data_IF_309764738452
#
_entry.id   IF_309764738452
#
_cell.length_a   1.000
_cell.length_b   1.000
_cell.length_c   1.000
_cell.angle_alpha   90.00
_cell.angle_beta   90.00
_cell.angle_gamma   90.00
#
_symmetry.space_group_name_H-M   'P 1'
#
loop_
_entity.id
_entity.type
_entity.pdbx_description
1 polymer ?
#
# COMPACT_ATOMS: atom_id res chain seq x y z
N UNK A 1 -24.12 21.16 31.93
CA UNK A 1 -24.47 21.14 30.31
C UNK A 1 -23.33 20.59 29.76
N UNK A 2 -23.54 19.40 29.46
CA UNK A 2 -21.80 18.58 29.28
C UNK A 2 -21.79 19.28 28.13
N UNK A 3 -20.96 20.34 27.50
CA UNK A 3 -20.54 20.56 26.52
C UNK A 3 -20.06 19.57 25.07
N UNK A 4 -21.20 18.98 24.40
CA UNK A 4 -20.80 17.65 23.54
C UNK A 4 -19.69 18.27 22.88
N UNK A 5 -19.00 17.09 22.71
CA UNK A 5 -17.92 17.50 21.78
C UNK A 5 -18.08 17.76 20.18
N UNK A 6 -17.11 19.22 19.84
CA UNK A 6 -17.88 19.27 18.66
C UNK A 6 -16.95 18.75 17.64
N UNK A 7 -17.07 18.31 16.67
CA UNK A 7 -16.71 17.63 15.47
C UNK A 7 -16.04 19.12 14.53
N UNK A 8 -14.94 18.77 13.83
CA UNK A 8 -14.02 19.13 12.71
C UNK A 8 -15.00 19.87 11.92
N UNK A 9 -15.76 19.27 11.05
CA UNK A 9 -16.89 19.29 10.67
C UNK A 9 -18.15 20.56 11.29
N UNK A 10 -18.29 20.41 12.34
CA UNK A 10 -19.15 21.76 12.63
C UNK A 10 -18.46 23.39 13.02
N UNK A 11 -16.79 23.39 12.40
CA UNK A 11 -16.97 24.17 12.91
C UNK A 11 -16.93 25.24 11.66
N UNK A 12 -17.34 26.39 11.69
CA UNK A 12 -17.78 27.80 10.97
C UNK A 12 -16.99 27.86 9.81
N UNK A 13 -15.91 27.59 10.31
CA UNK A 13 -14.83 27.54 8.94
C UNK A 13 -14.45 26.55 8.08
N UNK A 14 -15.32 25.31 8.17
CA UNK A 14 -15.17 23.97 7.58
C UNK A 14 -15.55 24.74 6.28
N UNK A 15 -15.12 23.67 5.32
CA UNK A 15 -13.91 22.74 5.18
C UNK A 15 -12.67 23.19 5.00
N UNK A 16 -12.29 24.98 5.64
CA UNK A 16 -11.26 25.49 5.02
C UNK A 16 -10.24 25.29 6.30
N UNK A 17 -9.53 24.11 6.21
CA UNK A 17 -8.56 23.29 7.04
C UNK A 17 -7.32 24.13 7.36
N UNK A 18 -6.65 24.52 8.13
CA UNK A 18 -5.48 25.54 8.32
C UNK A 18 -3.97 24.75 8.81
N UNK A 19 -2.94 24.86 8.75
CA UNK A 19 -1.65 23.71 9.02
C UNK A 19 -0.60 24.40 9.00
N UNK A 20 0.59 24.47 9.59
CA UNK A 20 1.78 24.96 9.66
C UNK A 20 2.85 23.94 8.78
N UNK A 21 3.13 24.67 7.42
CA UNK A 21 3.70 24.13 6.71
C UNK A 21 5.21 24.11 7.34
N UNK A 22 5.76 24.81 7.93
CA UNK A 22 6.70 24.77 8.70
C UNK A 22 7.25 23.66 8.98
N UNK A 23 6.07 22.67 10.36
CA UNK A 23 6.52 21.59 10.76
C UNK A 23 6.77 20.36 10.26
N UNK A 24 6.65 20.53 9.15
CA UNK A 24 6.77 19.31 8.17
C UNK A 24 7.43 19.47 6.78
N UNK A 25 8.62 20.62 6.81
CA UNK A 25 9.04 21.31 5.51
C UNK A 25 9.86 20.07 5.30
N UNK A 26 10.93 19.74 5.97
CA UNK A 26 11.57 18.87 5.81
C UNK A 26 11.39 17.29 5.75
N UNK A 27 10.49 17.24 6.18
CA UNK A 27 9.57 15.66 5.83
C UNK A 27 9.44 15.84 4.53
N UNK A 28 8.64 16.77 3.75
CA UNK A 28 8.17 16.81 1.95
C UNK A 28 9.72 16.88 1.41
N UNK A 29 10.80 17.51 1.94
CA UNK A 29 11.49 17.36 1.05
C UNK A 29 12.60 16.07 0.98
N UNK A 30 12.62 15.16 2.35
CA UNK A 30 13.27 13.78 2.23
C UNK A 30 12.29 13.15 1.69
N UNK A 31 11.08 13.10 1.46
CA UNK A 31 9.94 12.20 0.47
C UNK A 31 10.22 12.23 -0.74
N UNK A 32 10.38 13.50 -1.29
CA UNK A 32 10.63 14.51 -2.60
C UNK A 32 11.60 13.78 -3.23
N UNK A 33 13.01 13.97 -2.54
CA UNK A 33 14.48 12.87 -2.79
C UNK A 33 14.25 11.60 -2.94
N UNK A 34 13.49 10.92 -1.83
CA UNK A 34 13.35 9.51 -1.71
C UNK A 34 12.28 9.02 -2.98
N UNK A 35 11.19 9.89 -3.47
CA UNK A 35 10.53 9.23 -4.54
C UNK A 35 11.38 9.75 -5.79
N UNK A 36 11.92 10.46 -6.04
CA UNK A 36 13.11 10.37 -7.34
C UNK A 36 13.99 9.84 -7.32
N UNK A 37 14.62 9.39 -6.09
CA UNK A 37 15.48 8.13 -6.13
C UNK A 37 15.01 6.58 -6.41
N UNK A 38 13.88 6.80 -5.95
CA UNK A 38 12.92 5.30 -6.11
C UNK A 38 12.82 5.08 -7.61
N UNK A 39 11.99 5.83 -8.17
CA UNK A 39 11.57 6.01 -9.71
C UNK A 39 12.48 5.79 -10.71
N UNK A 40 13.99 7.12 -10.17
CA UNK A 40 14.99 7.44 -11.09
C UNK A 40 15.56 5.35 -10.89
N UNK A 41 15.54 4.39 -9.91
CA UNK A 41 16.44 3.37 -9.65
C UNK A 41 15.15 2.60 -10.33
N UNK A 42 14.19 2.21 -10.52
CA UNK A 42 13.11 1.43 -11.18
C UNK A 42 13.39 1.67 -12.40
N UNK A 43 13.34 3.05 -13.47
CA UNK A 43 13.77 3.42 -14.15
C UNK A 43 14.92 2.36 -15.24
N UNK A 44 16.07 1.69 -14.46
CA UNK A 44 16.87 1.63 -14.63
C UNK A 44 16.46 -0.47 -14.64
N UNK A 45 15.63 -1.00 -14.39
CA UNK A 45 14.69 -2.25 -14.54
C UNK A 45 14.43 -2.56 -15.64
N UNK A 46 14.61 -3.60 -15.81
CA UNK A 46 13.97 -4.67 -16.97
C UNK A 46 12.53 -4.36 -16.76
N UNK A 47 11.91 -4.44 -17.99
CA UNK A 47 10.74 -4.74 -18.31
C UNK A 47 9.78 -5.65 -17.00
N UNK A 48 10.13 -7.07 -16.99
CA UNK A 48 9.90 -8.00 -16.56
C UNK A 48 9.81 -7.72 -15.13
N UNK A 49 11.51 -6.64 -14.49
CA UNK A 49 11.23 -6.52 -12.93
C UNK A 49 10.60 -5.19 -12.50
N UNK A 50 10.21 -4.34 -13.39
CA UNK A 50 9.44 -3.25 -13.53
C UNK A 50 8.05 -4.00 -13.18
N UNK A 51 7.42 -4.89 -14.23
CA UNK A 51 5.94 -5.62 -13.92
C UNK A 51 6.07 -6.21 -12.83
N UNK A 52 6.88 -7.05 -11.86
CA UNK A 52 7.16 -7.54 -10.92
C UNK A 52 7.05 -6.91 -9.84
N UNK A 53 7.66 -5.56 -9.81
CA UNK A 53 7.65 -4.86 -8.81
C UNK A 53 6.60 -4.09 -8.54
N UNK A 54 5.83 -3.64 -9.84
CA UNK A 54 4.54 -3.07 -9.82
C UNK A 54 3.30 -4.11 -9.13
N UNK A 55 3.68 -5.13 -9.86
CA UNK A 55 2.99 -6.20 -9.01
C UNK A 55 2.44 -6.60 -7.67
N UNK A 56 3.94 -6.69 -7.27
CA UNK A 56 3.99 -6.74 -5.80
C UNK A 56 3.10 -5.89 -4.90
N UNK A 57 3.58 -4.66 -5.41
CA UNK A 57 3.59 -3.23 -4.78
C UNK A 57 2.06 -3.00 -4.15
N UNK A 58 1.03 -2.93 -5.83
CA UNK A 58 -0.38 -3.25 -5.82
C UNK A 58 -1.00 -4.46 -5.01
N UNK A 59 -0.42 -5.74 -5.63
CA UNK A 59 -0.93 -6.47 -4.16
C UNK A 59 -1.27 -6.59 -3.41
N UNK A 60 0.31 -5.50 -2.64
CA UNK A 60 -0.19 -5.59 -1.11
C UNK A 60 -0.70 -4.00 -0.90
N UNK A 61 -0.89 -3.18 -1.55
CA UNK A 61 -1.83 -2.16 -1.53
C UNK A 61 -3.21 -2.69 -1.57
N UNK A 62 -3.77 -3.68 -2.06
CA UNK A 62 -4.98 -3.40 -2.30
C UNK A 62 -5.60 -5.05 -0.75
N UNK A 63 -4.38 -5.71 -0.79
CA UNK A 63 -4.50 -6.72 0.44
C UNK A 63 -4.64 -5.91 2.09
N UNK A 64 -3.75 -4.91 2.28
CA UNK A 64 -3.58 -4.37 3.32
C UNK A 64 -4.80 -3.19 3.64
N UNK A 65 -4.79 -2.94 2.36
CA UNK A 65 -6.29 -1.78 2.53
C UNK A 65 -7.53 -2.38 2.72
N UNK A 66 -8.02 -4.00 2.61
CA UNK A 66 -8.68 -4.28 2.96
C UNK A 66 -8.63 -5.04 4.66
N UNK A 67 -7.58 -5.49 4.87
CA UNK A 67 -6.84 -5.53 6.03
C UNK A 67 -6.80 -4.82 7.17
N UNK A 68 -6.58 -3.55 7.24
CA UNK A 68 -7.01 -2.35 7.74
C UNK A 68 -8.53 -2.38 8.10
N UNK A 69 -9.55 -2.61 7.37
CA UNK A 69 -10.54 -2.93 7.41
C UNK A 69 -11.49 -3.93 8.35
N UNK A 70 -10.45 -4.94 8.31
CA UNK A 70 -10.50 -6.44 9.05
C UNK A 70 -10.98 -7.23 8.36
N UNK A 71 -11.31 -6.86 6.76
CA UNK A 71 -11.59 -8.15 5.83
C UNK A 71 -9.93 -9.12 5.73
N UNK A 72 -10.19 -10.13 4.69
CA UNK A 72 -8.84 -10.80 4.61
C UNK A 72 -9.25 -11.19 3.19
N UNK A 73 -8.47 -10.62 2.19
CA UNK A 73 -8.61 -11.13 0.79
C UNK A 73 -7.24 -12.38 0.67
N UNK A 74 -7.66 -13.42 -0.20
CA UNK A 74 -6.59 -14.29 -0.79
C UNK A 74 -5.12 -13.62 -1.05
N UNK A 75 -4.14 -13.40 -0.91
CA UNK A 75 -3.14 -12.67 -1.44
C UNK A 75 -2.91 -13.25 -3.22
N UNK A 76 -2.69 -14.51 -3.01
CA UNK A 76 -2.68 -14.89 -4.51
C UNK A 76 -3.29 -14.66 -5.50
N UNK A 77 -5.37 -14.68 -5.19
CA UNK A 77 -6.30 -14.29 -6.08
C UNK A 77 -6.12 -13.04 -6.21
N UNK A 78 -6.09 -11.72 -5.44
CA UNK A 78 -5.79 -10.76 -5.50
C UNK A 78 -4.27 -10.89 -6.86
N UNK A 79 -3.08 -11.02 -6.28
CA UNK A 79 -2.12 -11.10 -7.52
C UNK A 79 -2.70 -11.31 -8.91
N UNK A 80 -3.49 -12.55 -8.92
CA UNK A 80 -3.48 -13.31 -10.10
C UNK A 80 -4.35 -12.05 -10.68
N UNK A 81 -5.64 -11.94 -10.40
CA UNK A 81 -6.32 -10.76 -10.61
C UNK A 81 -5.88 -8.89 -11.00
N UNK A 82 -4.71 -8.84 -10.09
CA UNK A 82 -3.71 -7.58 -10.51
C UNK A 82 -3.47 -7.88 -12.27
N UNK A 83 -3.00 -8.63 -11.89
CA UNK A 83 -1.82 -9.48 -13.35
C UNK A 83 -2.38 -9.65 -14.44
N UNK A 84 -3.47 -9.69 -14.44
CA UNK A 84 -4.50 -10.30 -15.67
C UNK A 84 -4.89 -9.02 -16.02
N UNK A 85 -5.51 -8.14 -15.27
CA UNK A 85 -6.29 -6.51 -15.14
C UNK A 85 -5.19 -5.35 -16.37
N UNK A 86 -4.12 -5.84 -15.37
CA UNK A 86 -2.52 -5.23 -16.40
C UNK A 86 -1.73 -6.06 -17.78
N UNK A 87 -2.90 -6.92 -17.58
CA UNK A 87 -2.22 -7.33 -19.22
C UNK A 87 -0.89 -8.50 -18.76
N UNK A 88 -0.41 -8.82 -17.88
CA UNK A 88 0.67 -9.36 -17.29
C UNK A 88 0.76 -10.84 -17.50
N UNK A 89 1.95 -11.47 -18.04
CA UNK A 89 1.95 -12.86 -18.15
C UNK A 89 2.34 -13.17 -17.43
N UNK A 90 1.59 -14.41 -16.17
CA UNK A 90 2.16 -14.90 -15.34
C UNK A 90 1.87 -16.23 -14.79
N UNK A 91 2.53 -16.82 -14.50
CA UNK A 91 2.46 -18.22 -14.56
C UNK A 91 1.71 -18.74 -12.65
N UNK A 92 1.04 -19.77 -13.04
CA UNK A 92 0.29 -20.18 -11.90
C UNK A 92 -0.90 -19.00 -11.62
N UNK A 93 -1.93 -18.34 -12.76
CA UNK A 93 -2.90 -18.01 -12.31
C UNK A 93 -3.93 -18.41 -11.29
N UNK A 94 -4.69 -17.99 -10.19
CA UNK A 94 -5.72 -18.39 -9.73
C UNK A 94 -7.23 -17.97 -10.04
N UNK A 95 -8.18 -18.45 -9.83
CA UNK A 95 -8.94 -17.92 -9.83
C UNK A 95 -9.71 -16.91 -8.69
N UNK A 96 -10.42 -15.74 -9.23
CA UNK A 96 -10.80 -14.60 -8.16
C UNK A 96 -12.26 -15.02 -8.39
N UNK A 97 -12.89 -14.63 -6.73
CA UNK A 97 -14.02 -14.28 -6.49
C UNK A 97 -14.83 -12.83 -6.91
N UNK A 98 -15.91 -12.46 -7.48
CA UNK A 98 -16.09 -11.31 -8.11
C UNK A 98 -16.02 -9.83 -6.79
N UNK A 99 -16.02 -10.13 -5.57
CA UNK A 99 -15.60 -9.56 -4.92
C UNK A 99 -14.47 -8.66 -4.68
N UNK A 100 -13.43 -9.90 -4.96
CA UNK A 100 -11.69 -9.72 -5.36
C UNK A 100 -11.55 -9.29 -6.44
N UNK A 101 -12.31 -9.47 -7.19
CA UNK A 101 -12.22 -8.95 -8.47
C UNK A 101 -12.65 -7.24 -8.82
N UNK A 102 -13.70 -6.85 -8.15
CA UNK A 102 -14.16 -5.53 -8.09
C UNK A 102 -13.43 -4.85 -7.14
N UNK A 103 -12.48 -5.44 -5.92
CA UNK A 103 -11.72 -4.81 -5.18
C UNK A 103 -10.48 -4.36 -6.04
N UNK A 104 -9.90 -5.22 -6.89
CA UNK A 104 -8.59 -5.26 -7.76
C UNK A 104 -9.34 -3.67 -8.72
N UNK A 105 -10.67 -3.94 -9.48
CA UNK A 105 -10.88 -3.08 -11.04
C UNK A 105 -10.50 -1.42 -10.23
N UNK A 106 -11.27 -1.58 -8.34
CA UNK A 106 -11.67 -0.22 -8.11
C UNK A 106 -10.01 0.81 -7.98
N UNK A 107 -9.35 -0.38 -7.80
CA UNK A 107 -7.64 0.39 -7.39
C UNK A 107 -6.73 0.79 -8.59
N UNK A 108 -7.15 -0.19 -9.92
CA UNK A 108 -6.59 -0.22 -11.32
C UNK A 108 -7.07 1.25 -12.07
N UNK A 109 -8.37 1.22 -11.53
CA UNK A 109 -9.13 2.60 -12.52
C UNK A 109 -8.56 3.53 -11.57
N UNK A 110 -8.43 3.91 -10.45
CA UNK A 110 -8.24 5.02 -9.94
C UNK A 110 -6.46 5.32 -10.18
N UNK A 111 -5.25 4.21 -10.28
CA UNK A 111 -4.22 4.25 -10.60
C UNK A 111 -3.95 4.44 -11.90
N UNK A 112 -4.41 3.60 -13.14
CA UNK A 112 -4.31 3.98 -14.36
C UNK A 112 -5.44 5.12 -15.12
N UNK A 113 -6.14 5.78 -14.49
CA UNK A 113 -6.88 6.62 -14.98
C UNK A 113 -7.13 7.84 -13.97
N UNK A 114 -5.59 7.79 -13.25
CA UNK A 114 -5.44 9.06 -12.60
C UNK A 114 -5.72 10.80 -12.92
N UNK A 115 -5.79 10.55 -13.79
CA UNK A 115 -5.31 11.82 -14.79
C UNK A 115 -7.03 12.23 -15.28
N UNK A 116 -8.40 11.22 -14.97
CA UNK A 116 -9.25 11.57 -15.63
C UNK A 116 -9.99 12.39 -14.00
N UNK A 117 -10.60 13.48 -14.38
CA UNK A 117 -11.60 14.04 -13.41
C UNK A 117 -12.57 12.99 -12.78
N UNK A 118 -12.75 13.09 -11.16
CA UNK A 118 -13.07 12.96 -10.34
C UNK A 118 -14.80 13.33 -10.00
N UNK A 119 -16.12 12.57 -10.28
CA UNK A 119 -17.04 12.85 -10.23
C UNK A 119 -17.84 11.80 -9.11
N UNK A 120 -19.15 12.17 -8.83
CA UNK A 120 -20.26 10.88 -8.37
C UNK A 120 -20.49 9.66 -8.92
N UNK A 121 -20.35 9.88 -10.01
CA UNK A 121 -20.66 8.68 -10.79
C UNK A 121 -19.58 7.53 -10.49
N UNK A 122 -18.56 7.79 -10.98
CA UNK A 122 -16.94 6.95 -10.60
C UNK A 122 -16.82 6.98 -9.30
N UNK A 123 -17.37 6.99 -8.29
CA UNK A 123 -17.57 7.08 -6.69
C UNK A 123 -18.62 6.13 -6.80
N UNK A 124 -19.35 6.26 -7.22
CA UNK A 124 -20.74 5.15 -7.14
C UNK A 124 -20.35 4.25 -7.54
N UNK A 125 -19.72 4.35 -9.22
CA UNK A 125 -19.03 2.33 -9.63
C UNK A 125 -18.22 1.93 -9.14
N UNK A 126 -17.36 2.64 -8.31
CA UNK A 126 -16.29 2.20 -7.26
C UNK A 126 -16.88 1.47 -6.44
N UNK A 127 -18.32 1.97 -5.40
CA UNK A 127 -18.83 1.75 -4.39
C UNK A 127 -19.47 0.50 -4.75
N UNK A 128 -20.05 0.56 -5.70
CA UNK A 128 -20.93 -0.71 -6.48
C UNK A 128 -20.06 -1.99 -6.99
N UNK A 129 -18.75 -2.05 -7.71
CA UNK A 129 -18.02 -3.07 -7.57
C UNK A 129 -17.30 -3.71 -5.94
N UNK A 130 -17.26 -2.57 -5.33
CA UNK A 130 -16.97 -2.92 -3.73
C UNK A 130 -17.76 -4.04 -3.00
N UNK A 131 -19.38 -3.61 -3.11
CA UNK A 131 -20.64 -4.55 -3.06
C UNK A 131 -21.36 -5.24 -3.88
N UNK A 132 -20.77 -5.80 -4.69
CA UNK A 132 -21.78 -6.42 -5.91
C UNK A 132 -22.97 -7.15 -5.60
N UNK A 133 -23.46 -7.51 -3.95
CA UNK A 133 -24.57 -8.85 -3.16
C UNK A 133 -25.23 -6.83 -2.68
N UNK A 134 -25.01 -5.83 -2.76
CA UNK A 134 -25.85 -4.80 -2.11
C UNK A 134 -25.55 -5.13 -0.45
N UNK A 135 -24.77 -5.71 -0.20
CA UNK A 135 -24.59 -6.10 1.32
C UNK A 135 -22.67 -5.56 2.21
N UNK A 136 -22.95 -5.37 2.57
CA UNK A 136 -21.82 -5.54 4.01
C UNK A 136 -22.14 -6.13 4.90
N UNK A 137 -20.98 -7.45 5.12
CA UNK A 137 -21.43 -8.56 5.32
C UNK A 137 -23.28 -9.11 5.69
N UNK A 138 -24.04 -9.31 7.19
CA UNK A 138 -25.20 -9.44 6.74
C UNK A 138 -26.02 -8.41 6.41
N UNK A 139 -25.69 -7.54 6.70
CA UNK A 139 -26.64 -5.99 6.96
C UNK A 139 -26.47 -5.58 5.33
N UNK A 140 -28.02 -4.69 4.84
CA UNK A 140 -28.34 -4.44 3.29
C UNK A 140 -27.90 -2.95 3.59
N UNK A 141 -26.77 -2.37 2.59
CA UNK A 141 -26.32 -0.87 2.41
C UNK A 141 -26.78 -0.53 1.04
N UNK A 142 -26.83 0.95 0.77
CA UNK A 142 -27.47 1.24 -0.80
C UNK A 142 -26.09 2.06 -0.73
N UNK A 143 -26.24 0.86 -2.57
CA UNK A 143 -24.59 0.71 -3.16
C UNK A 143 -24.73 2.01 -4.40
N UNK A 144 -24.17 2.31 -4.98
CA UNK A 144 -24.04 3.39 -5.59
C UNK A 144 -24.78 4.64 -5.68
N UNK A 145 -24.92 5.11 -4.01
CA UNK A 145 -25.50 6.58 -3.81
C UNK A 145 -24.87 7.03 -2.78
N UNK A 146 -25.17 8.50 -2.73
CA UNK A 146 -24.93 8.71 -1.11
C UNK A 146 -25.47 8.19 -0.26
N UNK A 147 -25.00 7.59 1.14
CA UNK A 147 -25.89 7.25 2.07
C UNK A 147 -26.90 8.20 2.75
N UNK A 148 -28.08 7.76 3.21
CA UNK A 148 -29.63 7.96 3.28
C UNK A 148 -30.05 8.23 4.96
N UNK A 149 -31.11 8.49 5.45
CA UNK A 149 -31.31 8.14 6.51
C UNK A 149 -31.50 9.13 7.52
N UNK A 150 -32.17 9.50 8.66
CA UNK A 150 -32.03 10.48 10.05
C UNK A 150 -31.25 10.45 10.72
N UNK A 151 -30.89 8.54 10.92
CA UNK A 151 -29.59 8.31 11.85
C UNK A 151 -28.33 8.83 11.40
N UNK A 152 -27.73 9.41 12.88
CA UNK A 152 -26.13 9.42 12.76
C UNK A 152 -25.28 8.41 12.34
N UNK A 153 -24.55 8.75 11.14
CA UNK A 153 -23.43 7.87 10.84
C UNK A 153 -22.59 7.77 12.02
N UNK A 154 -22.34 6.63 12.80
CA UNK A 154 -21.55 6.71 13.28
C UNK A 154 -19.87 5.83 13.50
N UNK A 155 -18.65 5.95 14.14
CA UNK A 155 -17.90 5.31 13.89
C UNK A 155 -17.56 4.63 15.27
N UNK A 156 -18.07 3.47 15.15
CA UNK A 156 -17.50 2.32 16.62
C UNK A 156 -16.61 1.20 16.31
N UNK A 157 -15.82 1.16 17.91
CA UNK A 157 -15.32 0.10 18.04
C UNK A 157 -16.47 -0.71 19.64
N UNK A 158 -15.86 -1.92 19.60
CA UNK A 158 -16.59 -2.30 20.59
C UNK A 158 -17.39 -3.97 20.36
N UNK A 159 -18.09 -4.57 21.83
CA UNK A 159 -18.92 -5.47 21.44
C UNK A 159 -20.09 -4.56 21.34
N UNK A 160 -21.12 -5.68 20.42
CA UNK A 160 -22.44 -5.14 20.74
C UNK A 160 -23.38 -4.45 21.79
N UNK A 161 -24.11 -2.89 21.93
CA UNK A 161 -24.65 -2.96 23.55
C UNK A 161 -23.24 -2.40 24.32
N UNK A 162 -22.37 -2.03 24.21
CA UNK A 162 -20.81 -1.69 24.68
C UNK A 162 -20.13 -0.95 23.54
N UNK A 163 -20.32 -0.26 22.54
CA UNK A 163 -20.24 0.10 21.50
C UNK A 163 -19.40 1.84 22.10
N UNK A 164 -17.91 1.81 22.31
CA UNK A 164 -17.22 3.14 22.06
C UNK A 164 -17.50 4.48 20.79
N UNK A 165 -17.89 5.22 20.36
CA UNK A 165 -18.42 6.23 19.27
C UNK A 165 -17.19 6.60 19.47
N UNK A 166 -15.90 6.80 18.48
CA UNK A 166 -14.66 7.17 17.69
C UNK A 166 -15.53 8.65 17.29
N UNK A 167 -15.82 8.53 16.39
CA UNK A 167 -16.96 9.42 15.47
C UNK A 167 -18.12 9.61 15.06
N UNK A 168 -18.63 10.90 14.73
CA UNK A 168 -20.29 10.53 14.40
C UNK A 168 -19.70 11.78 13.16
N UNK A 169 -20.49 11.34 11.74
CA UNK A 169 -19.89 12.31 10.37
C UNK A 169 -21.72 13.07 10.73
N UNK A 170 -21.37 14.14 9.25
CA UNK A 170 -22.28 14.73 8.85
C UNK A 170 -24.01 14.29 8.75
N UNK A 171 -25.04 14.89 9.11
CA UNK A 171 -26.21 14.30 8.60
C UNK A 171 -26.11 14.02 7.40
N UNK A 172 -27.03 12.94 6.70
CA UNK A 172 -27.30 12.23 5.27
C UNK A 172 -27.38 13.35 4.01
N UNK A 173 -28.37 14.21 5.11
CA UNK A 173 -28.81 15.74 3.87
C UNK A 173 -28.10 16.45 3.65
N UNK A 174 -26.76 16.77 4.51
CA UNK A 174 -25.65 17.64 3.99
C UNK A 174 -24.85 16.63 3.44
N UNK A 175 -24.85 15.40 2.65
CA UNK A 175 -23.44 14.72 2.29
C UNK A 175 -23.47 15.33 0.77
N UNK A 176 -24.42 15.53 0.17
CA UNK A 176 -24.65 16.17 -1.53
C UNK A 176 -23.93 17.10 -1.65
N UNK A 177 -24.38 18.43 -0.37
CA UNK A 177 -23.86 19.55 -0.71
C UNK A 177 -22.18 19.51 0.15
N UNK A 178 -21.76 18.44 0.79
CA UNK A 178 -20.37 18.55 1.03
C UNK A 178 -19.56 17.69 -0.22
N UNK A 179 -20.03 16.70 -0.62
CA UNK A 179 -19.59 15.83 -1.36
C UNK A 179 -19.11 16.27 -3.01
N UNK A 180 -20.25 17.45 -3.21
CA UNK A 180 -20.15 18.87 -4.61
C UNK A 180 -18.78 19.18 -4.53
N UNK A 181 -18.65 19.85 -3.20
CA UNK A 181 -17.75 21.13 -2.66
C UNK A 181 -16.17 20.09 -2.58
N UNK A 182 -16.28 18.83 -1.98
CA UNK A 182 -15.20 18.09 -1.72
C UNK A 182 -14.97 17.89 -3.45
N UNK A 183 -15.66 17.68 -4.49
CA UNK A 183 -15.27 16.67 -5.86
C UNK A 183 -14.96 18.08 -6.60
N UNK A 184 -15.48 18.99 -6.48
CA UNK A 184 -15.26 20.66 -7.04
C UNK A 184 -13.41 20.78 -6.70
N UNK A 185 -13.37 21.12 -5.81
CA UNK A 185 -11.64 21.08 -4.69
C UNK A 185 -10.99 20.04 -5.06
N UNK A 186 -11.30 18.74 -5.47
CA UNK A 186 -10.47 17.57 -5.54
C UNK A 186 -9.95 17.52 -7.05
N UNK A 187 -10.60 18.36 -8.12
CA UNK A 187 -10.22 18.38 -9.38
C UNK A 187 -9.57 19.74 -9.62
N UNK A 188 -9.72 20.98 -8.85
CA UNK A 188 -9.93 22.50 -8.99
C UNK A 188 -8.22 22.98 -8.03
N UNK A 189 -8.10 22.00 -7.00
CA UNK A 189 -7.19 22.76 -6.24
C UNK A 189 -5.75 22.40 -6.67
N UNK A 190 -5.22 23.45 -7.12
CA UNK A 190 -3.84 23.36 -7.84
C UNK A 190 -2.22 23.77 -7.45
N UNK A 191 -2.56 24.41 -6.02
CA UNK A 191 -1.66 25.73 -5.95
C UNK A 191 -1.46 24.82 -4.12
N UNK A 192 -1.67 23.87 -3.52
CA UNK A 192 -0.93 22.85 -2.68
C UNK A 192 0.04 21.77 -3.51
N UNK A 193 0.91 21.77 -2.49
CA UNK A 193 1.70 20.55 -2.28
C UNK A 193 1.07 19.75 -2.92
N UNK A 194 1.42 18.50 -3.73
CA UNK A 194 0.49 17.44 -4.30
C UNK A 194 0.33 16.08 -2.49
N UNK A 195 1.31 16.36 -2.36
CA UNK A 195 1.33 15.42 -0.99
C UNK A 195 0.40 15.63 0.18
N UNK A 196 0.83 17.09 0.63
CA UNK A 196 0.04 17.65 1.32
C UNK A 196 -1.26 17.97 0.96
N UNK A 197 -1.84 17.95 -0.51
CA UNK A 197 -3.59 18.04 -1.30
C UNK A 197 -3.74 16.66 -0.62
N UNK A 198 -3.11 15.64 -1.22
CA UNK A 198 -3.32 13.77 -0.58
C UNK A 198 -3.85 14.00 0.93
N UNK A 199 -3.04 14.37 2.06
CA UNK A 199 -3.26 14.04 3.25
C UNK A 199 -4.27 14.95 3.86
N UNK A 200 -4.84 15.93 2.93
CA UNK A 200 -5.95 16.85 3.32
C UNK A 200 -7.56 16.00 2.77
N UNK A 201 -7.41 15.68 1.35
CA UNK A 201 -7.96 14.73 0.77
C UNK A 201 -8.38 13.61 1.64
N UNK A 202 -7.67 12.63 1.98
CA UNK A 202 -7.76 11.64 3.01
C UNK A 202 -8.47 11.73 4.22
N UNK A 203 -7.96 13.33 5.07
CA UNK A 203 -8.72 13.56 6.20
C UNK A 203 -10.28 13.84 5.82
N UNK A 204 -10.25 14.67 4.70
CA UNK A 204 -11.81 15.18 4.21
C UNK A 204 -12.88 14.12 4.12
N UNK A 205 -12.60 13.29 2.76
CA UNK A 205 -13.13 12.60 2.89
C UNK A 205 -14.01 11.03 3.98
N UNK A 206 -12.64 11.19 4.55
CA UNK A 206 -13.06 9.91 5.89
C UNK A 206 -14.23 10.82 6.80
N UNK A 207 -13.92 12.22 6.62
CA UNK A 207 -14.77 13.49 7.73
C UNK A 207 -16.35 13.36 6.71
N UNK A 208 -16.69 13.08 5.64
CA UNK A 208 -17.70 13.58 5.03
C UNK A 208 -18.66 11.81 5.37
N UNK A 209 -17.64 11.01 4.98
CA UNK A 209 -18.14 9.65 5.19
C UNK A 209 -19.20 9.53 4.78
N UNK A 210 -18.81 9.27 3.15
CA UNK A 210 -20.58 9.76 2.30
C UNK A 210 -21.00 8.34 2.07
N UNK A 211 -20.70 7.04 2.64
CA UNK A 211 -21.15 6.18 2.39
C UNK A 211 -21.94 5.03 2.95
N UNK A 212 -22.84 4.49 3.04
CA UNK A 212 -22.87 3.24 4.32
C UNK A 212 -21.57 2.39 4.97
N UNK A 213 -21.08 2.17 3.98
CA UNK A 213 -19.74 1.26 4.07
C UNK A 213 -18.80 1.41 3.09
N UNK A 214 -17.43 0.93 3.27
CA UNK A 214 -16.42 1.08 2.50
C UNK A 214 -15.91 2.58 2.07
N UNK A 215 -16.32 3.46 3.00
CA UNK A 215 -14.99 4.66 2.69
C UNK A 215 -13.92 4.41 3.36
N UNK A 216 -13.31 3.97 4.14
CA UNK A 216 -11.90 4.01 4.38
C UNK A 216 -11.17 2.87 3.28
N UNK A 217 -11.85 2.17 2.36
CA UNK A 217 -11.39 1.15 1.22
C UNK A 217 -11.32 2.87 0.12
N UNK A 218 -12.20 2.84 0.09
CA UNK A 218 -12.78 4.31 -1.25
C UNK A 218 -11.84 5.63 -0.91
N UNK A 219 -11.57 5.99 0.49
CA UNK A 219 -10.44 7.05 0.60
C UNK A 219 -8.91 6.42 0.17
N UNK A 220 -8.43 5.60 0.74
CA UNK A 220 -7.03 4.87 0.19
C UNK A 220 -6.79 4.55 -1.01
N UNK A 221 -8.28 3.80 -1.73
CA UNK A 221 -7.99 4.47 -3.60
C UNK A 221 -7.89 5.94 -4.16
N UNK A 222 -8.78 7.07 -3.36
CA UNK A 222 -7.99 8.15 -3.92
C UNK A 222 -6.99 8.16 -3.44
N UNK A 223 -6.63 8.05 -2.50
CA UNK A 223 -5.24 8.31 -1.92
C UNK A 223 -4.15 8.41 -2.90
N UNK A 224 -3.97 7.10 -3.14
CA UNK A 224 -3.43 5.97 -4.57
C UNK A 224 -3.53 6.85 -5.83
N UNK A 225 -4.79 7.37 -6.01
CA UNK A 225 -5.33 7.98 -7.36
C UNK A 225 -4.21 9.05 -7.48
N UNK A 226 -4.38 10.30 -6.76
CA UNK A 226 -3.56 11.41 -6.22
C UNK A 226 -1.93 11.22 -5.99
N UNK A 227 -1.95 9.97 -5.04
CA UNK A 227 -0.19 9.71 -5.23
C UNK A 227 0.13 9.74 -6.69
N UNK A 228 -0.45 8.78 -7.23
CA UNK A 228 -0.50 8.62 -9.35
C UNK A 228 -0.49 9.84 -9.91
N UNK A 229 -1.00 11.02 -9.26
CA UNK A 229 -1.12 12.19 -9.83
C UNK A 229 0.48 12.94 -9.60
N UNK A 230 0.44 12.94 -8.62
CA UNK A 230 1.91 13.23 -7.71
C UNK A 230 3.24 12.83 -8.70
N UNK A 231 3.25 11.88 -8.47
CA UNK A 231 4.36 10.94 -9.54
C UNK A 231 4.26 10.84 -10.85
N UNK A 232 2.81 11.09 -11.39
CA UNK A 232 2.94 11.57 -12.90
C UNK A 232 2.95 9.89 -13.60
N UNK A 233 3.16 9.19 -13.16
CA UNK A 233 2.56 7.35 -13.93
C UNK A 233 1.87 6.96 -12.75
N UNK A 234 1.35 5.95 -13.67
CA UNK A 234 -0.17 4.80 -13.03
C UNK A 234 1.03 3.37 -12.75
N UNK A 235 2.21 3.59 -12.57
CA UNK A 235 2.86 2.59 -11.71
C UNK A 235 3.20 2.97 -10.96
N UNK A 236 2.77 2.01 -9.92
CA UNK A 236 2.56 2.25 -7.80
C UNK A 236 3.91 1.00 -7.76
N UNK A 237 4.96 1.50 -6.82
CA UNK A 237 5.88 0.49 -6.42
C UNK A 237 6.41 0.76 -5.04
N UNK A 238 5.14 1.25 -4.50
CA UNK A 238 5.30 1.82 -2.96
C UNK A 238 3.73 1.36 -2.51
N UNK A 239 3.39 0.87 -1.29
CA UNK A 239 1.90 0.53 -0.68
C UNK A 239 2.46 1.33 0.66
N UNK A 240 1.60 2.54 0.73
CA UNK A 240 0.95 3.23 1.76
C UNK A 240 0.12 2.33 2.95
N UNK A 241 -0.83 1.81 2.33
CA UNK A 241 -1.67 0.69 3.23
C UNK A 241 -1.00 -0.09 3.95
N UNK A 242 0.26 -0.82 3.64
CA UNK A 242 1.47 -1.18 4.78
C UNK A 242 1.71 -0.91 5.53
N UNK A 243 2.16 0.58 5.40
CA UNK A 243 2.92 1.22 6.51
C UNK A 243 1.48 1.85 7.96
N UNK A 244 0.47 2.22 7.26
CA UNK A 244 -0.85 2.20 7.93
C UNK A 244 -1.43 1.13 8.22
N UNK A 245 -1.52 -0.33 8.07
CA UNK A 245 -1.29 -1.21 8.29
C UNK A 245 -0.47 -1.54 9.73
N UNK A 246 0.83 -1.13 9.65
CA UNK A 246 1.85 -1.32 10.47
C UNK A 246 1.57 -0.58 11.69
N UNK A 247 0.96 0.33 11.73
CA UNK A 247 0.92 1.63 12.71
C UNK A 247 -0.53 1.98 12.81
N UNK A 248 -1.68 1.02 12.35
CA UNK A 248 -2.95 1.15 12.40
C UNK A 248 -3.38 1.53 13.70
N UNK A 249 -2.91 1.50 14.46
CA UNK A 249 -3.73 2.08 16.41
C UNK A 249 -3.22 3.66 16.00
N UNK A 250 -2.14 4.34 15.41
CA UNK A 250 -1.72 5.88 15.10
C UNK A 250 -2.64 6.12 14.39
N UNK A 251 -2.98 5.53 13.35
CA UNK A 251 -4.02 5.92 12.03
C UNK A 251 -5.20 6.52 12.61
N UNK A 252 -5.80 5.34 13.55
CA UNK A 252 -7.32 5.81 13.77
C UNK A 252 -7.19 6.81 14.85
N UNK A 253 -6.02 6.75 15.76
CA UNK A 253 -5.73 7.77 16.87
C UNK A 253 -5.48 9.24 16.48
N UNK A 254 -4.74 9.77 15.15
CA UNK A 254 -4.91 10.67 14.50
C UNK A 254 -6.00 11.29 13.48
N UNK A 255 -6.57 9.93 12.91
CA UNK A 255 -7.98 10.53 12.37
C UNK A 255 -8.93 10.98 13.78
N UNK A 256 -9.22 10.62 14.73
CA UNK A 256 -10.26 10.88 15.76
C UNK A 256 -9.16 12.26 16.35
N UNK A 257 -8.35 12.16 16.44
CA UNK A 257 -7.83 13.49 16.71
C UNK A 257 -8.31 14.93 16.11
N UNK A 258 -7.85 14.37 14.88
CA UNK A 258 -8.37 15.55 13.84
C UNK A 258 -10.12 15.84 13.76
N UNK A 259 -10.76 14.63 13.95
CA UNK A 259 -12.07 14.94 13.51
C UNK A 259 -12.56 15.31 14.95
N UNK A 260 -12.33 15.52 16.09
CA UNK A 260 -12.77 16.03 17.54
C UNK A 260 -11.94 17.02 17.67
N UNK A 261 -11.12 17.82 17.47
CA UNK A 261 -10.27 18.47 17.21
C UNK A 261 -10.76 19.99 16.21
N UNK A 262 -10.35 21.18 16.33
CA UNK A 262 -10.21 22.14 15.52
C UNK A 262 -10.21 22.25 13.85
N UNK A 263 -9.78 23.49 13.14
CA UNK A 263 -9.59 23.21 11.70
C UNK A 263 -8.21 23.09 11.93
N UNK A 264 -7.25 23.55 12.51
CA UNK A 264 -5.26 22.73 13.00
C UNK A 264 -5.27 21.34 12.06
N UNK A 265 -5.12 21.18 11.31
CA UNK A 265 -4.55 19.74 10.64
C UNK A 265 -3.33 19.49 11.06
N UNK A 266 -2.32 19.89 11.43
CA UNK A 266 -0.63 19.85 11.40
C UNK A 266 -0.13 18.98 11.66
N UNK A 267 -0.99 18.23 12.86
CA UNK A 267 -0.33 16.99 13.28
C UNK A 267 -0.88 15.75 12.45
N UNK A 268 -2.22 15.75 11.68
CA UNK A 268 -2.42 14.82 11.14
C UNK A 268 -1.96 14.64 9.09
N UNK A 269 -1.78 15.69 9.06
CA UNK A 269 -0.59 15.81 7.81
C UNK A 269 0.54 15.92 8.04
N UNK A 270 1.16 15.81 9.26
CA UNK A 270 3.25 15.59 9.54
C UNK A 270 2.36 13.86 9.69
N UNK A 271 1.62 13.14 10.45
CA UNK A 271 1.66 12.14 10.65
C UNK A 271 1.64 11.35 9.40
N UNK A 272 0.65 11.81 8.56
CA UNK A 272 0.56 11.21 6.99
C UNK A 272 1.68 11.17 6.04
N UNK A 273 2.56 12.03 6.24
CA UNK A 273 3.68 12.66 5.97
C UNK A 273 4.84 11.51 6.10
N UNK A 274 5.03 11.13 7.46
CA UNK A 274 6.00 10.58 7.88
C UNK A 274 5.39 9.01 7.53
N UNK A 275 4.69 8.67 7.60
CA UNK A 275 3.85 7.00 7.34
C UNK A 275 4.27 6.93 5.59
N UNK A 276 4.13 8.24 5.03
CA UNK A 276 4.38 7.91 3.39
C UNK A 276 5.64 7.84 2.90
N UNK A 277 6.90 8.21 4.05
CA UNK A 277 8.37 8.38 4.10
C UNK A 277 8.38 6.93 4.38
N UNK A 278 8.08 6.48 5.04
CA UNK A 278 8.02 4.82 5.80
C UNK A 278 8.30 3.97 4.61
N UNK A 279 6.79 4.99 3.51
CA UNK A 279 6.36 3.13 2.85
C UNK A 279 7.35 3.24 1.48
N UNK A 280 7.79 4.95 1.19
CA UNK A 280 8.87 5.06 0.50
C UNK A 280 10.50 4.40 0.87
N UNK A 281 10.68 4.19 1.70
CA UNK A 281 12.19 3.75 2.57
C UNK A 281 12.02 2.21 2.59
N UNK A 282 10.62 1.51 2.62
CA UNK A 282 10.56 0.24 2.76
C UNK A 282 10.33 -0.20 0.88
N UNK A 283 9.79 0.55 0.43
CA UNK A 283 10.18 0.09 -1.52
C UNK A 283 11.40 0.41 -2.01
N UNK A 284 12.28 1.26 -1.19
CA UNK A 284 13.92 1.37 -1.55
C UNK A 284 14.53 0.73 -1.78
N UNK A 285 14.28 -0.14 -0.39
CA UNK A 285 15.58 -1.31 0.63
C UNK A 285 14.92 -2.39 -0.59
N UNK A 286 13.55 -2.62 -0.94
CA UNK A 286 13.47 -4.00 -1.75
C UNK A 286 13.78 -3.72 -2.51
N UNK A 287 13.28 -2.54 -3.61
CA UNK A 287 14.78 -2.56 -5.14
C UNK A 287 15.84 -2.34 -4.89
N UNK A 288 16.79 -1.88 -3.84
CA UNK A 288 18.43 -2.39 -3.93
C UNK A 288 18.43 -4.08 -3.95
N UNK A 289 17.15 -4.43 -3.30
CA UNK A 289 17.34 -6.37 -3.16
C UNK A 289 17.29 -6.91 -4.51
N UNK A 290 16.29 -6.74 -5.29
CA UNK A 290 16.25 -6.72 -6.91
C UNK A 290 17.48 -5.90 -8.05
N UNK A 291 18.08 -4.98 -7.34
CA UNK A 291 19.25 -4.55 -8.16
C UNK A 291 20.14 -5.10 -8.02
N UNK A 292 20.91 -5.67 -6.83
CA UNK A 292 21.77 -6.48 -6.33
C UNK A 292 21.61 -7.83 -7.01
N UNK A 293 21.06 -8.43 -7.37
CA UNK A 293 20.24 -9.80 -7.74
C UNK A 293 20.60 -9.52 -9.52
N UNK A 294 19.79 -8.16 -9.55
CA UNK A 294 19.95 -8.50 -11.42
C UNK A 294 21.86 -8.33 -11.83
N UNK A 295 22.33 -7.34 -11.00
CA UNK A 295 23.63 -6.80 -11.03
C UNK A 295 24.74 -7.81 -10.72
N UNK A 296 24.27 -9.20 -9.80
CA UNK A 296 24.64 -10.33 -9.12
C UNK A 296 24.93 -11.29 -11.06
N UNK A 297 23.23 -11.66 -11.69
CA UNK A 297 23.11 -12.68 -12.40
C UNK A 297 24.04 -11.90 -14.04
N UNK A 298 24.09 -10.78 -13.95
CA UNK A 298 24.73 -9.89 -15.46
C UNK A 298 25.93 -10.36 -15.26
N UNK A 299 26.46 -9.70 -13.88
CA UNK A 299 27.74 -10.26 -13.32
C UNK A 299 28.85 -11.52 -13.96
N UNK A 300 27.48 -12.83 -13.93
CA UNK A 300 27.78 -14.20 -13.65
C UNK A 300 26.81 -14.85 -14.76
N UNK A 301 26.88 -14.13 -15.83
CA UNK A 301 26.31 -14.18 -16.90
C UNK A 301 26.54 -15.47 -18.01
N UNK A 302 28.11 -15.36 -17.76
CA UNK A 302 29.12 -16.76 -18.63
C UNK A 302 29.70 -17.27 -17.59
N UNK A 303 28.95 -17.55 -16.43
CA UNK A 303 29.58 -18.52 -15.16
C UNK A 303 28.62 -19.84 -15.46
N UNK A 304 28.92 -20.72 -15.68
CA UNK A 304 27.89 -21.84 -15.56
C UNK A 304 27.50 -22.72 -13.45
N UNK A 305 26.38 -22.31 -14.00
CA UNK A 305 25.79 -22.16 -12.49
C UNK A 305 24.44 -23.42 -12.82
N UNK A 306 24.73 -24.81 -12.23
CA UNK A 306 23.48 -25.85 -12.28
C UNK A 306 22.22 -25.22 -11.72
N UNK A 307 20.92 -25.97 -11.76
CA UNK A 307 19.87 -25.52 -11.26
C UNK A 307 19.50 -25.53 -9.93
N UNK A 308 20.08 -26.45 -9.15
CA UNK A 308 20.04 -26.44 -7.78
C UNK A 308 20.99 -25.24 -7.21
N UNK A 309 22.29 -24.95 -7.37
CA UNK A 309 22.66 -24.00 -7.38
C UNK A 309 22.38 -22.78 -7.70
N UNK A 310 21.69 -22.01 -8.56
CA UNK A 310 20.57 -20.93 -9.38
C UNK A 310 19.64 -20.95 -8.15
N UNK A 311 19.06 -21.91 -7.57
CA UNK A 311 18.28 -21.92 -6.72
C UNK A 311 18.30 -21.09 -5.15
N UNK A 312 19.33 -21.91 -4.95
CA UNK A 312 19.65 -21.15 -3.62
C UNK A 312 20.33 -19.91 -3.57
N UNK A 313 21.36 -19.55 -4.56
CA UNK A 313 21.38 -18.34 -4.53
C UNK A 313 20.33 -16.91 -4.82
N UNK A 314 19.36 -17.62 -5.89
CA UNK A 314 17.74 -16.53 -5.80
C UNK A 314 17.57 -16.90 -3.75
N UNK A 315 17.23 -18.13 -3.96
CA UNK A 315 16.91 -17.66 -2.08
C UNK A 315 17.58 -16.78 -1.50
N UNK A 316 18.97 -16.58 -1.49
CA UNK A 316 19.59 -15.82 -0.52
C UNK A 316 19.88 -14.13 -0.94
N UNK A 317 19.10 -14.26 -2.57
CA UNK A 317 18.61 -12.58 -2.60
C UNK A 317 17.52 -12.24 -1.74
N UNK A 318 16.42 -13.09 -1.79
CA UNK A 318 14.82 -13.25 -2.18
C UNK A 318 14.57 -13.16 -0.06
N UNK A 319 15.61 -13.41 0.52
CA UNK A 319 15.33 -12.82 2.23
C UNK A 319 15.75 -14.82 2.98
N UNK A 320 16.65 -14.91 2.43
CA UNK A 320 17.16 -16.39 3.17
C UNK A 320 16.86 -16.07 4.79
N UNK A 321 16.37 -17.15 5.41
CA UNK A 321 16.13 -17.03 7.13
C UNK A 321 17.14 -17.69 7.60
N UNK A 322 18.36 -16.95 8.37
CA UNK A 322 19.24 -17.79 9.17
C UNK A 322 20.07 -17.53 8.41
N UNK A 323 21.94 -18.33 8.47
CA UNK A 323 22.77 -18.62 8.15
C UNK A 323 22.96 -20.20 6.89
N UNK A 324 23.16 -20.02 5.86
CA UNK A 324 23.45 -21.11 4.42
C UNK A 324 24.66 -21.92 5.10
N UNK A 325 24.24 -23.09 5.27
CA UNK A 325 25.14 -24.45 5.32
C UNK A 325 25.19 -25.28 4.60
N UNK A 326 25.81 -26.39 4.77
CA UNK A 326 25.71 -27.40 3.96
C UNK A 326 24.12 -28.49 3.99
N UNK A 327 24.15 -28.32 5.34
CA UNK A 327 22.63 -29.18 6.06
C UNK A 327 21.45 -28.69 5.25
N UNK A 328 21.52 -27.39 5.45
CA UNK A 328 20.34 -26.26 4.85
C UNK A 328 20.55 -26.40 3.01
N UNK A 329 21.35 -26.85 2.40
CA UNK A 329 21.38 -27.00 1.20
C UNK A 329 21.25 -27.82 0.63
N UNK A 330 21.30 -29.31 0.92
CA UNK A 330 20.95 -30.69 0.69
C UNK A 330 19.11 -31.06 0.77
N UNK A 331 18.87 -30.14 2.12
CA UNK A 331 17.11 -30.38 2.60
C UNK A 331 16.44 -29.16 1.35
N UNK A 332 17.22 -28.30 1.09
CA UNK A 332 16.78 -26.83 0.18
C UNK A 332 16.53 -28.13 -1.35
N UNK A 333 17.56 -28.53 -1.50
CA UNK A 333 17.64 -29.53 -2.96
C UNK A 333 16.99 -30.25 -3.22
N UNK A 334 16.82 -31.42 -1.72
CA UNK A 334 16.51 -32.59 -1.63
C UNK A 334 17.47 -33.60 -2.21
N UNK A 335 19.18 -33.05 -1.88
CA UNK A 335 20.13 -33.89 -2.72
C UNK A 335 20.66 -34.52 -1.49
N UNK A 336 21.90 -35.22 -2.50
CA UNK A 336 23.06 -35.95 -0.79
C UNK A 336 24.14 -35.01 -0.17
N UNK A 337 24.18 -35.08 0.89
CA UNK A 337 25.65 -34.24 1.57
C UNK A 337 26.65 -34.20 0.85
N UNK A 338 27.32 -34.86 -0.12
CA UNK A 338 28.38 -35.19 -0.93
C UNK A 338 27.54 -33.88 -1.99
N UNK A 339 26.85 -34.09 -2.95
CA UNK A 339 26.27 -33.40 -3.95
C UNK A 339 26.21 -31.84 -3.16
N UNK A 340 25.59 -31.40 -2.11
CA UNK A 340 25.57 -30.14 -1.25
C UNK A 340 27.06 -30.10 -1.34
N UNK A 341 28.12 -30.73 -0.72
CA UNK A 341 29.29 -30.16 -0.41
C UNK A 341 30.24 -29.62 -1.87
N UNK A 342 29.89 -30.55 -2.92
CA UNK A 342 30.41 -30.04 -4.20
C UNK A 342 29.75 -28.94 -4.77
N UNK A 343 28.77 -28.85 -4.71
CA UNK A 343 27.70 -27.74 -5.25
C UNK A 343 28.41 -26.75 -4.45
N UNK A 344 28.60 -26.31 -2.96
CA UNK A 344 29.43 -24.97 -2.70
C UNK A 344 30.21 -24.72 -3.21
N UNK A 345 31.43 -25.85 -2.92
CA UNK A 345 33.05 -25.58 -3.33
C UNK A 345 33.02 -25.29 -4.44
N UNK A 346 32.46 -25.63 -5.60
CA UNK A 346 32.21 -25.24 -7.16
C UNK A 346 31.90 -23.52 -6.99
N UNK A 347 30.92 -23.33 -6.19
CA UNK A 347 30.72 -21.97 -6.25
C UNK A 347 31.63 -20.67 -5.23
N UNK A 348 32.42 -21.54 -4.13
CA UNK A 348 33.68 -21.04 -3.65
C UNK A 348 34.86 -20.61 -4.96
N UNK A 349 35.11 -22.00 -5.52
CA UNK A 349 36.13 -21.95 -6.57
C UNK A 349 35.68 -21.00 -7.76
N UNK A 350 34.59 -20.59 -7.58
CA UNK A 350 33.79 -19.73 -8.90
C UNK A 350 33.97 -18.02 -8.14
N UNK A 351 34.23 -17.98 -6.84
CA UNK A 351 34.51 -16.29 -6.43
C UNK A 351 33.03 -15.83 -5.75
N UNK A 352 31.43 -17.38 -5.51
CA UNK A 352 30.47 -16.72 -5.63
C UNK A 352 30.26 -16.49 -4.28
N UNK A 353 30.27 -17.72 -3.91
CA UNK A 353 30.24 -18.02 -1.90
C UNK A 353 31.73 -17.51 -1.75
N UNK A 354 31.55 -16.89 -0.02
CA UNK A 354 32.38 -17.60 0.63
C UNK A 354 32.36 -18.11 2.62
N UNK A 355 33.17 -18.74 2.45
CA UNK A 355 32.45 -19.11 4.13
C UNK A 355 33.06 -17.86 5.32
N UNK A 356 31.52 -18.10 6.39
CA UNK A 356 32.18 -17.24 7.23
C UNK A 356 31.89 -17.96 8.40
N UNK A 357 33.67 -17.67 9.46
CA UNK A 357 34.01 -17.95 10.41
C UNK A 357 35.15 -18.99 10.64
N UNK A 358 35.68 -19.36 10.81
CA UNK A 358 36.84 -20.77 11.68
C UNK A 358 35.98 -21.72 10.90
N UNK A 359 36.45 -22.38 10.27
CA UNK A 359 36.16 -23.58 9.69
C UNK A 359 35.60 -24.70 10.56
N UNK A 360 34.71 -25.68 10.45
CA UNK A 360 34.53 -26.65 11.17
C UNK A 360 33.27 -27.22 10.45
N UNK A 361 32.92 -28.49 11.48
CA UNK A 361 31.41 -28.87 11.49
C UNK A 361 30.25 -28.25 10.73
N UNK A 362 30.24 -26.81 11.38
CA UNK A 362 28.71 -26.12 10.99
C UNK A 362 29.59 -24.90 9.95
N UNK A 363 30.34 -24.74 9.08
CA UNK A 363 30.69 -23.53 8.14
C UNK A 363 29.49 -23.27 7.62
N UNK A 364 29.31 -21.79 7.75
CA UNK A 364 28.13 -21.08 7.13
C UNK A 364 28.78 -20.28 6.01
N UNK A 365 28.02 -19.90 5.06
CA UNK A 365 28.27 -19.41 3.94
C UNK A 365 27.73 -18.31 3.30
N UNK A 366 28.26 -17.09 2.67
CA UNK A 366 27.66 -16.06 2.28
C UNK A 366 28.03 -15.77 0.68
N UNK A 367 27.44 -15.25 0.55
CA UNK A 367 27.57 -14.24 -0.65
C UNK A 367 28.82 -13.16 -1.05
N UNK A 368 29.53 -13.44 -2.18
CA UNK A 368 30.73 -12.44 -1.63
C UNK A 368 30.21 -10.84 -2.52
N UNK A 369 30.18 -9.97 -2.03
CA UNK A 369 30.16 -9.14 -2.55
C UNK A 369 30.66 -8.57 -3.74
N UNK A 370 29.52 -8.13 -4.91
CA UNK A 370 30.41 -7.64 -6.00
C UNK A 370 30.69 -6.30 -6.10
#
# INVERSE_FOLDING_TARGET
MMRGTKYIWQHEGWPHMQWDDTSFSNILAEINLLRGKLLGRVSMFGFEEQNLSMLESMTQEIVHSAKIEGEELNRDSVRSSVARQLGLEYEGLKNSDHYTEGVVQVMIDAVQHHDMPLDAERLFSWHAALFPTGRSGIHKILVGDWRQGEEPMQVVSGPLGHEKIHYEAPASKDVLGMMSDFLYWFDTENTLDPLVKTAVMHLWFVTIHPFDDGNGRICRTLTELLLSRADQTSQRYYSLSSEILNHRKDYYQYLEQAQKGGLDVTPWIRWFLQTLKLALEAAFEKTEGVLRKSRFWDAHRSVSINERQRKVLNMLFDGFEGKLNSSKWYKINHCSQDTANRDIRDLIAKGILKPTGEGGRSTNYELVSL
#
